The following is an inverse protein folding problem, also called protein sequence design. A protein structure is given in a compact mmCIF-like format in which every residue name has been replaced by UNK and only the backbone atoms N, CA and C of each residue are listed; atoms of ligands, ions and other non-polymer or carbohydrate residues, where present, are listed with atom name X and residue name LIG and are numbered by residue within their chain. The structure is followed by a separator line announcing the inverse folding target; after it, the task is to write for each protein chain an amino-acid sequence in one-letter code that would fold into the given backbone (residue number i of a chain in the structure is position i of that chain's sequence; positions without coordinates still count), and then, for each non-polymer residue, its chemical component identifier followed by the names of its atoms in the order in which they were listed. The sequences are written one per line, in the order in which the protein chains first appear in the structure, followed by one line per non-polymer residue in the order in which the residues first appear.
data_IF_988835444609
#
_entry.id   IF_988835444609
#
_cell.length_a   1.000
_cell.length_b   1.000
_cell.length_c   1.000
_cell.angle_alpha   90.00
_cell.angle_beta   90.00
_cell.angle_gamma   90.00
#
_symmetry.space_group_name_H-M   'P 1'
#
loop_
_entity.id
_entity.type
_entity.pdbx_description
1 polymer ?
#
# COMPACT_ATOMS: atom_id res chain seq x y z
N UNK A 1 -0.80 21.78 -22.55
CA UNK A 1 -0.08 20.80 -21.91
C UNK A 1 -0.83 20.20 -21.31
N UNK A 2 -0.60 18.64 -21.75
CA UNK A 2 -1.75 18.07 -20.50
C UNK A 2 -1.06 17.71 -18.92
N UNK A 3 -1.86 17.94 -18.26
CA UNK A 3 -1.70 17.89 -16.68
C UNK A 3 -1.88 16.59 -16.06
N UNK A 4 -1.29 16.45 -14.96
CA UNK A 4 -1.19 15.10 -14.32
C UNK A 4 -2.69 14.65 -13.91
N UNK A 5 -3.26 15.24 -13.50
CA UNK A 5 -4.70 15.08 -13.49
C UNK A 5 -5.92 14.24 -14.69
N UNK A 6 -5.29 15.42 -15.31
CA UNK A 6 -6.28 14.66 -16.87
C UNK A 6 -5.53 13.48 -17.63
N UNK A 7 -4.14 13.39 -17.22
CA UNK A 7 -3.75 11.69 -17.68
C UNK A 7 -4.18 10.53 -16.78
N UNK A 8 -4.24 11.16 -15.26
CA UNK A 8 -4.91 9.90 -14.41
C UNK A 8 -6.62 9.35 -14.39
N UNK A 9 -7.31 10.93 -15.30
CA UNK A 9 -9.02 10.82 -15.43
C UNK A 9 -9.00 10.22 -16.47
N UNK A 10 -8.03 9.94 -17.52
CA UNK A 10 -7.91 9.07 -18.88
C UNK A 10 -7.86 7.65 -18.76
N UNK A 11 -6.59 7.33 -17.48
CA UNK A 11 -6.40 6.25 -17.14
C UNK A 11 -7.60 5.49 -16.46
N UNK A 12 -8.74 6.20 -16.15
CA UNK A 12 -9.69 5.62 -15.05
C UNK A 12 -9.73 6.01 -14.02
N UNK A 13 -8.62 6.46 -13.08
CA UNK A 13 -8.43 7.09 -11.90
C UNK A 13 -9.95 8.20 -11.83
N UNK A 14 -10.28 7.41 -10.64
CA UNK A 14 -11.47 8.74 -9.55
C UNK A 14 -10.62 9.68 -8.85
N UNK A 15 -10.46 10.75 -9.23
CA UNK A 15 -9.96 11.62 -8.09
C UNK A 15 -10.52 11.90 -6.78
N UNK A 16 -9.92 11.70 -5.84
CA UNK A 16 -10.65 11.80 -4.53
C UNK A 16 -9.69 13.10 -3.60
N UNK A 17 -10.25 13.79 -3.18
CA UNK A 17 -9.79 15.28 -2.77
C UNK A 17 -8.99 15.70 -3.80
N UNK A 18 -7.65 16.28 -2.91
CA UNK A 18 -6.51 17.00 -3.64
C UNK A 18 -5.41 15.82 -4.10
N UNK A 19 -5.38 14.84 -3.15
CA UNK A 19 -4.05 14.35 -3.37
C UNK A 19 -4.30 12.52 -3.31
N UNK A 20 -5.70 12.01 -3.35
CA UNK A 20 -6.14 10.20 -3.39
C UNK A 20 -6.74 10.35 -4.90
N UNK A 21 -6.71 9.00 -4.75
CA UNK A 21 -7.44 8.32 -5.99
C UNK A 21 -8.20 6.65 -5.42
N UNK A 22 -8.83 6.03 -6.35
CA UNK A 22 -9.30 4.93 -6.49
C UNK A 22 -9.69 4.91 -8.10
N UNK A 23 -9.50 3.18 -8.27
CA UNK A 23 -9.48 3.05 -9.66
C UNK A 23 -10.10 0.98 -9.11
N UNK A 24 -11.16 0.51 -9.61
CA UNK A 24 -11.23 -0.45 -9.76
C UNK A 24 -10.49 -1.25 -10.20
N UNK A 25 -10.31 -2.21 -9.55
CA UNK A 25 -9.33 -3.45 -9.84
C UNK A 25 -9.50 -4.39 -10.88
N UNK A 26 -8.45 -4.41 -11.94
CA UNK A 26 -8.47 -5.34 -12.63
C UNK A 26 -9.15 -6.52 -12.28
N UNK A 27 -8.83 -7.02 -11.42
CA UNK A 27 -9.81 -8.34 -10.58
C UNK A 27 -10.87 -8.02 -10.01
N UNK A 28 -11.57 -7.15 -9.74
CA UNK A 28 -12.95 -6.56 -9.14
C UNK A 28 -13.92 -6.99 -10.80
N UNK A 29 -13.10 -6.37 -11.78
CA UNK A 29 -13.97 -6.13 -12.91
C UNK A 29 -14.09 -7.92 -13.43
N UNK A 30 -12.79 -8.65 -13.45
CA UNK A 30 -13.29 -9.90 -13.94
C UNK A 30 -13.96 -10.96 -12.77
N UNK A 31 -14.22 -10.42 -11.57
CA UNK A 31 -14.94 -11.08 -10.49
C UNK A 31 -16.48 -11.12 -10.98
N UNK A 32 -16.77 -9.82 -11.43
CA UNK A 32 -17.86 -9.46 -11.38
C UNK A 32 -18.61 -9.63 -12.75
N UNK A 33 -17.89 -10.31 -13.88
CA UNK A 33 -18.15 -10.45 -15.34
C UNK A 33 -17.69 -12.08 -15.31
N UNK A 34 -16.89 -12.24 -15.09
CA UNK A 34 -16.03 -13.72 -15.64
C UNK A 34 -16.53 -14.64 -14.30
N UNK A 35 -16.62 -14.37 -13.19
CA UNK A 35 -16.60 -15.10 -11.54
C UNK A 35 -15.17 -15.57 -11.57
N UNK A 36 -14.17 -14.78 -11.95
CA UNK A 36 -12.85 -14.75 -11.55
C UNK A 36 -12.21 -14.39 -10.37
N UNK A 37 -11.33 -15.04 -9.57
CA UNK A 37 -10.47 -14.33 -8.45
C UNK A 37 -9.59 -14.08 -8.15
N UNK A 38 -8.69 -12.95 -7.90
CA UNK A 38 -7.38 -13.10 -7.55
C UNK A 38 -6.79 -13.70 -6.54
N UNK A 39 -5.32 -13.43 -6.30
CA UNK A 39 -4.14 -14.77 -5.95
C UNK A 39 -5.18 -14.06 -4.48
N UNK A 40 -5.29 -13.15 -3.97
CA UNK A 40 -5.73 -12.58 -2.41
C UNK A 40 -6.71 -13.54 -1.91
N UNK A 41 -7.69 -13.54 -2.85
CA UNK A 41 -8.58 -14.67 -2.37
C UNK A 41 -8.70 -15.81 -2.03
N UNK A 42 -7.35 -16.47 -2.94
CA UNK A 42 -7.40 -17.97 -3.03
C UNK A 42 -6.18 -18.17 -1.56
N UNK A 43 -5.31 -16.94 -1.25
CA UNK A 43 -4.52 -17.07 -0.23
C UNK A 43 -4.98 -16.84 1.21
N UNK A 44 -5.74 -15.46 1.05
CA UNK A 44 -6.30 -15.03 2.39
C UNK A 44 -7.70 -14.92 2.63
N UNK A 45 -8.22 -15.37 1.97
CA UNK A 45 -9.53 -15.25 1.90
C UNK A 45 -10.34 -13.64 1.91
N UNK A 46 -9.69 -13.23 1.32
CA UNK A 46 -11.01 -12.05 0.78
C UNK A 46 -11.65 -12.28 -0.38
N UNK A 47 -12.56 -11.35 -0.62
CA UNK A 47 -13.61 -10.95 -1.60
C UNK A 47 -12.79 -10.21 -2.68
N UNK A 48 -12.66 -10.25 -3.76
CA UNK A 48 -11.86 -9.64 -4.82
C UNK A 48 -12.88 -8.85 -5.05
N UNK A 49 -13.95 -9.13 -5.46
CA UNK A 49 -15.07 -8.25 -5.63
C UNK A 49 -15.30 -6.52 -4.96
N UNK A 50 -15.17 -7.14 -3.59
CA UNK A 50 -15.60 -6.32 -2.56
C UNK A 50 -14.06 -5.43 -1.98
N UNK A 51 -12.83 -5.64 -2.95
CA UNK A 51 -12.07 -4.97 -2.39
C UNK A 51 -11.90 -3.29 -3.43
N UNK A 52 -11.66 -2.48 -2.56
CA UNK A 52 -11.48 -0.94 -2.66
C UNK A 52 -9.91 -0.67 -2.98
N UNK A 53 -9.64 -0.90 -3.98
CA UNK A 53 -8.27 -0.23 -4.31
C UNK A 53 -8.06 1.13 -4.36
N UNK A 54 -6.82 1.97 -3.49
CA UNK A 54 -7.08 3.59 -3.38
C UNK A 54 -5.41 3.58 -3.07
N UNK A 55 -4.87 5.22 -3.45
CA UNK A 55 -4.12 5.47 -2.67
C UNK A 55 -4.19 6.81 -2.18
N UNK A 56 -3.82 7.25 -1.03
CA UNK A 56 -3.66 8.65 -0.62
C UNK A 56 -2.20 9.43 -0.91
N UNK A 57 -1.91 9.12 -1.89
CA UNK A 57 -0.51 9.98 -2.90
C UNK A 57 -0.54 9.68 -4.22
N UNK A 58 -1.61 9.80 -5.04
CA UNK A 58 -1.61 9.26 -6.36
C UNK A 58 -0.67 9.79 -7.46
N UNK A 59 -0.33 10.97 -7.38
CA UNK A 59 1.56 12.06 -7.94
C UNK A 59 2.30 12.03 -7.34
N UNK A 60 2.77 11.52 -6.51
CA UNK A 60 3.68 11.22 -5.33
C UNK A 60 4.35 10.00 -5.23
N UNK A 61 5.64 9.51 -5.25
CA UNK A 61 6.51 8.85 -5.11
C UNK A 61 7.96 9.36 -5.17
N UNK A 62 8.78 8.31 -3.90
CA UNK A 62 10.38 8.65 -4.09
C UNK A 62 10.73 8.12 -5.07
N UNK A 63 10.33 7.02 -6.20
CA UNK A 63 10.97 6.21 -7.00
C UNK A 63 10.67 6.60 -8.31
N UNK A 64 10.82 6.75 -9.68
CA UNK A 64 10.91 6.43 -11.00
C UNK A 64 11.11 5.05 -11.36
N UNK A 65 10.41 3.78 -11.49
CA UNK A 65 10.90 3.03 -11.42
C UNK A 65 10.42 2.77 -12.75
N UNK A 66 11.21 1.62 -13.36
CA UNK A 66 10.89 1.61 -15.54
C UNK A 66 9.63 0.90 -15.33
N UNK A 67 9.08 -0.10 -14.31
CA UNK A 67 8.10 -0.53 -14.29
C UNK A 67 6.95 -0.09 -14.03
N UNK A 68 7.06 1.19 -13.34
CA UNK A 68 5.79 1.70 -12.62
C UNK A 68 4.62 2.28 -13.53
N UNK A 69 3.37 1.62 -13.61
CA UNK A 69 2.65 2.09 -14.67
C UNK A 69 1.98 3.40 -14.29
N UNK A 70 2.46 4.50 -13.03
CA UNK A 70 2.08 5.50 -12.83
C UNK A 70 2.67 6.29 -14.05
N UNK A 71 2.09 7.76 -14.79
CA UNK A 71 3.20 8.79 -15.59
C UNK A 71 3.93 9.06 -14.87
N UNK A 72 5.08 8.45 -14.69
CA UNK A 72 6.12 8.89 -13.80
C UNK A 72 7.23 10.56 -13.99
N UNK A 73 6.49 10.77 -15.14
CA UNK A 73 7.38 12.08 -16.01
C UNK A 73 6.44 12.98 -14.46
N UNK A 74 5.40 13.08 -14.58
CA UNK A 74 4.58 14.04 -13.66
C UNK A 74 4.41 13.40 -12.14
N UNK A 75 5.86 13.41 -11.48
CA UNK A 75 5.83 13.26 -10.05
C UNK A 75 6.37 14.54 -9.57
N UNK A 76 5.41 15.21 -8.70
CA UNK A 76 5.08 16.59 -8.55
C UNK A 76 5.74 16.05 -7.29
N UNK A 77 5.78 17.63 -6.90
CA UNK A 77 6.89 17.58 -5.15
C UNK A 77 6.24 17.43 -4.16
N UNK A 78 5.12 18.19 -3.73
CA UNK A 78 4.15 17.93 -2.64
C UNK A 78 2.80 18.73 -3.23
N UNK A 79 1.56 17.70 -2.86
CA UNK A 79 0.18 18.66 -2.58
C UNK A 79 0.41 19.79 -1.87
N UNK A 80 -0.54 21.29 -2.30
CA UNK A 80 -0.55 22.16 -1.74
C UNK A 80 -1.44 21.79 -0.03
N UNK A 81 -2.23 20.99 -0.31
CA UNK A 81 -2.97 20.35 1.41
C UNK A 81 -3.09 18.52 1.31
N UNK A 82 -3.49 18.50 2.79
CA UNK A 82 -3.83 17.23 3.10
C UNK A 82 -4.69 17.03 3.40
N UNK A 83 -6.24 16.26 3.00
CA UNK A 83 -7.38 15.91 3.46
C UNK A 83 -6.98 15.06 4.28
N UNK A 84 -8.07 15.34 5.20
CA UNK A 84 -8.08 14.51 6.58
C UNK A 84 -8.76 13.14 6.55
N UNK A 85 -8.10 12.12 7.14
CA UNK A 85 -8.55 10.58 6.64
C UNK A 85 -9.73 9.84 6.60
N UNK A 86 -10.99 10.73 7.13
CA UNK A 86 -12.32 10.66 7.26
C UNK A 86 -12.88 10.65 6.03
N UNK A 87 -12.36 12.23 5.42
CA UNK A 87 -12.88 12.77 4.08
C UNK A 87 -12.18 12.00 3.01
N UNK A 88 -10.90 11.61 3.33
CA UNK A 88 -10.45 10.42 2.48
C UNK A 88 -11.17 8.79 2.23
N UNK A 89 -11.53 8.34 3.37
CA UNK A 89 -12.43 7.23 3.31
C UNK A 89 -13.80 7.42 2.70
N UNK A 90 -14.11 8.16 3.22
CA UNK A 90 -15.68 8.69 2.61
C UNK A 90 -15.75 8.96 0.86
N UNK A 91 -14.89 9.88 0.56
CA UNK A 91 -14.75 9.92 -0.55
C UNK A 91 -14.48 9.15 -1.52
N UNK A 92 -13.47 7.65 -0.94
CA UNK A 92 -13.24 6.52 -1.58
C UNK A 92 -13.88 5.55 -1.90
N UNK A 93 -15.11 5.77 -0.83
CA UNK A 93 -15.98 4.34 -0.85
C UNK A 93 -17.00 5.52 -1.91
N UNK A 94 -17.75 6.53 -1.80
CA UNK A 94 -18.84 7.12 -2.85
C UNK A 94 -17.61 7.04 -4.14
N UNK A 95 -16.31 7.39 -4.27
CA UNK A 95 -15.61 7.03 -5.90
C UNK A 95 -15.80 5.79 -5.84
N UNK A 96 -16.06 4.96 -5.30
CA UNK A 96 -15.94 3.34 -5.84
C UNK A 96 -17.43 3.21 -6.15
N UNK A 97 -18.29 3.75 -5.78
CA UNK A 97 -19.60 3.31 -5.94
C UNK A 97 -20.31 4.06 -7.25
N UNK A 98 -19.90 5.63 -7.35
CA UNK A 98 -19.56 5.85 -9.02
C UNK A 98 -19.37 5.26 -10.13
N UNK A 99 -17.43 4.76 -9.34
CA UNK A 99 -17.28 3.49 -10.60
C UNK A 99 -17.93 2.52 -11.38
N UNK A 100 -18.42 1.91 -9.92
CA UNK A 100 -19.36 0.35 -10.07
C UNK A 100 -20.50 1.24 -10.86
N UNK A 101 -21.29 2.31 -10.88
CA UNK A 101 -22.40 2.47 -11.31
C UNK A 101 -22.33 2.20 -13.00
N UNK A 102 -21.15 2.27 -13.62
CA UNK A 102 -21.34 2.01 -14.99
C UNK A 102 -21.32 0.91 -15.42
N UNK A 103 -21.78 -0.55 -14.67
CA UNK A 103 -21.86 -1.79 -14.52
C UNK A 103 -23.26 -2.03 -14.40
N UNK A 104 -24.16 -1.27 -13.75
CA UNK A 104 -25.65 -1.01 -13.50
C UNK A 104 -26.46 -1.15 -15.46
N UNK A 105 -25.37 -0.35 -16.14
CA UNK A 105 -26.12 -0.28 -17.75
C UNK A 105 -25.72 -1.90 -18.19
N UNK A 106 -24.92 -2.81 -17.50
CA UNK A 106 -24.20 -4.15 -17.97
C UNK A 106 -24.64 -5.07 -17.48
N UNK A 107 -25.66 -5.27 -16.42
CA UNK A 107 -26.68 -6.45 -16.07
C UNK A 107 -26.59 -8.10 -16.83
N UNK A 108 -26.53 -7.46 -17.51
CA UNK A 108 -26.20 -9.08 -18.88
C UNK A 108 -24.90 -9.69 -18.71
N UNK A 109 -23.80 -9.26 -18.64
CA UNK A 109 -23.24 -9.84 -17.90
C UNK A 109 -22.33 -9.60 -16.86
N UNK A 110 -22.81 -9.14 -15.97
CA UNK A 110 -22.43 -8.66 -14.82
C UNK A 110 -23.38 -9.73 -13.14
N UNK A 111 -22.69 -10.51 -12.75
CA UNK A 111 -23.10 -11.13 -11.40
C UNK A 111 -23.83 -9.83 -10.76
N UNK A 112 -24.95 -9.68 -10.66
CA UNK A 112 -25.72 -8.39 -9.84
C UNK A 112 -25.80 -8.93 -8.17
N UNK A 113 -25.55 -9.82 -7.85
CA UNK A 113 -25.49 -10.50 -6.15
C UNK A 113 -24.53 -9.70 -5.55
N UNK A 114 -23.37 -10.18 -6.89
CA UNK A 114 -21.56 -9.62 -6.34
C UNK A 114 -21.42 -7.87 -6.65
N UNK A 115 -22.25 -7.38 -7.80
CA UNK A 115 -22.42 -5.89 -7.71
C UNK A 115 -22.95 -5.08 -6.55
N UNK A 116 -23.94 -5.55 -6.08
CA UNK A 116 -24.52 -5.25 -4.89
C UNK A 116 -23.24 -5.34 -3.60
N UNK A 117 -22.84 -5.83 -3.53
CA UNK A 117 -21.36 -6.43 -2.50
C UNK A 117 -20.27 -5.51 -2.78
N UNK A 118 -20.12 -5.37 -3.78
CA UNK A 118 -18.76 -4.61 -4.42
C UNK A 118 -19.05 -3.04 -4.33
N UNK A 119 -20.62 -2.51 -4.53
CA UNK A 119 -20.73 -1.36 -3.84
C UNK A 119 -20.92 -1.49 -2.00
N UNK A 120 -20.80 -2.13 -1.29
CA UNK A 120 -20.39 -2.41 0.36
C UNK A 120 -18.71 -3.34 0.21
N UNK A 121 -17.80 -2.40 -0.07
CA UNK A 121 -16.61 -2.74 -0.25
C UNK A 121 -16.39 -3.38 1.28
N UNK A 122 -15.55 -4.49 1.90
CA UNK A 122 -14.97 -5.08 3.00
C UNK A 122 -13.50 -4.72 3.26
N UNK A 123 -12.93 -4.90 2.14
CA UNK A 123 -11.32 -4.94 1.90
C UNK A 123 -10.41 -3.41 1.53
N UNK A 124 -10.17 -3.10 1.57
CA UNK A 124 -9.81 -1.80 1.26
C UNK A 124 -7.33 -2.33 1.13
N UNK A 125 -6.93 -1.88 0.03
CA UNK A 125 -5.54 -2.10 -0.96
C UNK A 125 -5.60 -0.71 -1.10
N UNK A 126 -4.35 0.01 0.17
CA UNK A 126 -3.78 1.19 -0.23
C UNK A 126 -2.51 0.57 -1.27
N UNK A 127 -2.58 0.87 -2.09
CA UNK A 127 -1.78 0.25 -2.85
C UNK A 127 -1.92 0.40 -4.59
N UNK A 128 -2.24 1.60 -5.56
CA UNK A 128 -2.78 1.74 -6.40
C UNK A 128 -1.49 2.40 -6.91
N UNK A 129 -1.41 3.34 -6.37
CA UNK A 129 -0.45 4.46 -7.20
C UNK A 129 0.38 5.57 -6.46
N UNK A 130 1.77 5.57 -6.46
CA UNK A 130 2.55 6.38 -5.44
C UNK A 130 3.02 5.74 -4.16
N UNK A 131 3.84 6.91 -3.28
CA UNK A 131 4.20 5.90 -2.28
C UNK A 131 3.50 6.60 -1.03
N UNK A 132 2.23 5.72 -0.21
CA UNK A 132 1.06 5.72 0.44
C UNK A 132 2.20 6.50 1.67
N UNK A 133 2.69 6.10 2.05
CA UNK A 133 3.86 6.67 3.11
C UNK A 133 4.10 8.19 3.27
N UNK A 134 4.17 8.90 1.88
CA UNK A 134 3.85 10.16 1.99
C UNK A 134 3.03 11.15 2.39
N UNK A 135 1.64 10.78 2.50
CA UNK A 135 0.71 11.16 3.44
C UNK A 135 0.71 11.03 4.71
N UNK A 136 1.00 12.27 5.55
CA UNK A 136 1.42 12.11 6.84
C UNK A 136 0.20 11.67 8.16
N UNK A 137 -0.49 11.78 7.97
CA UNK A 137 -1.51 10.94 8.88
C UNK A 137 -2.07 9.46 8.08
N UNK A 138 -1.28 9.13 7.41
CA UNK A 138 -1.61 7.54 7.48
C UNK A 138 -2.06 6.50 7.97
N UNK A 139 -1.72 6.24 10.20
CA UNK A 139 -2.23 5.83 10.62
C UNK A 139 -3.61 6.20 11.14
N UNK A 140 -3.78 7.53 10.87
CA UNK A 140 -5.57 7.97 11.27
C UNK A 140 -5.89 7.30 10.06
N UNK A 141 -5.61 7.13 8.53
CA UNK A 141 -6.17 6.96 7.52
C UNK A 141 -6.74 5.38 7.93
N UNK A 142 -5.46 4.45 8.47
CA UNK A 142 -5.83 3.10 8.45
C UNK A 142 -6.72 3.35 9.67
N UNK A 143 -7.12 4.00 10.50
CA UNK A 143 -7.73 3.47 11.97
C UNK A 143 -9.15 3.96 11.62
N UNK A 144 -9.40 5.10 10.21
CA UNK A 144 -10.37 5.13 9.83
C UNK A 144 -11.20 4.32 8.88
N UNK A 145 -10.44 3.35 8.01
CA UNK A 145 -11.06 2.15 7.88
C UNK A 145 -11.21 1.12 8.15
N UNK A 146 -10.68 0.73 9.54
CA UNK A 146 -10.88 -0.38 10.65
C UNK A 146 -12.35 0.52 11.36
N UNK A 147 -12.47 1.33 11.77
CA UNK A 147 -13.81 1.59 12.29
C UNK A 147 -14.97 1.75 11.66
N UNK A 148 -14.85 1.51 10.21
CA UNK A 148 -15.83 0.86 9.34
C UNK A 148 -15.36 -0.46 9.17
N UNK A 149 -14.94 -1.51 9.95
CA UNK A 149 -15.13 -2.41 9.76
C UNK A 149 -14.53 -3.41 8.16
N UNK A 150 -13.29 -2.56 7.65
CA UNK A 150 -12.42 -2.77 6.52
C UNK A 150 -10.91 -3.45 7.04
N UNK A 151 -10.68 -4.61 6.32
CA UNK A 151 -9.58 -4.91 6.07
C UNK A 151 -8.51 -3.86 5.60
N UNK A 152 -7.22 -4.00 6.20
CA UNK A 152 -6.70 -2.68 5.29
C UNK A 152 -5.22 -3.81 4.82
N UNK A 153 -4.94 -3.48 3.59
CA UNK A 153 -4.25 -3.85 2.97
C UNK A 153 -2.91 -2.78 2.65
N UNK A 154 -1.82 -2.58 3.24
CA UNK A 154 -0.41 -1.42 2.52
C UNK A 154 0.42 -2.16 1.73
N UNK A 155 1.02 -1.40 0.86
CA UNK A 155 2.11 -1.61 0.21
C UNK A 155 2.66 -0.39 -0.09
N UNK A 156 4.08 -0.83 0.20
CA UNK A 156 4.96 0.93 -0.04
C UNK A 156 6.30 0.02 -0.30
N UNK A 157 6.95 1.20 -0.81
CA UNK A 157 8.38 0.75 -1.19
C UNK A 157 9.38 0.99 -0.28
N UNK A 158 9.04 1.08 1.61
CA UNK A 158 10.11 1.34 2.43
C UNK A 158 11.02 2.26 2.63
N UNK A 159 10.76 3.50 1.84
CA UNK A 159 11.88 4.60 2.12
C UNK A 159 11.16 5.93 2.85
N UNK A 160 10.64 5.30 3.60
CA UNK A 160 10.02 6.22 4.91
C UNK A 160 9.65 5.82 6.15
N UNK A 161 10.61 5.50 6.88
CA UNK A 161 10.46 4.48 7.69
C UNK A 161 10.36 5.56 9.36
N UNK A 162 10.14 6.75 9.12
CA UNK A 162 9.87 7.53 10.54
C UNK A 162 9.22 6.68 11.72
N UNK A 163 8.36 5.66 11.28
CA UNK A 163 7.95 4.79 11.79
C UNK A 163 8.28 3.68 11.72
N UNK A 164 9.07 2.64 12.36
CA UNK A 164 8.88 1.27 11.75
C UNK A 164 7.52 0.57 12.75
N UNK A 165 6.64 -0.20 12.74
CA UNK A 165 5.04 -0.55 12.91
C UNK A 165 4.46 -2.05 12.43
N UNK A 166 5.29 -2.83 13.37
CA UNK A 166 4.23 -4.31 13.00
C UNK A 166 2.97 -4.20 13.48
N UNK A 167 2.18 -4.19 12.79
CA UNK A 167 0.26 -4.35 13.32
C UNK A 167 -0.11 -6.30 12.89
N UNK A 168 -0.09 -6.96 13.83
CA UNK A 168 -1.26 -8.28 13.68
C UNK A 168 -2.53 -8.43 13.30
N UNK A 169 -3.09 -8.95 12.79
CA UNK A 169 -3.93 -9.33 12.28
C UNK A 169 -4.78 -10.58 12.16
N UNK A 170 -6.48 -11.01 12.70
CA UNK A 170 -6.69 -9.31 13.12
C UNK A 170 -6.34 -8.57 14.13
N UNK A 171 -6.69 -6.98 14.63
CA UNK A 171 -5.90 -6.21 15.21
C UNK A 171 -5.65 -6.65 16.52
N UNK A 172 -5.12 -7.53 16.98
CA UNK A 172 -4.87 -8.16 18.73
C UNK A 172 -3.82 -7.12 19.23
N UNK A 173 -2.64 -7.01 18.27
CA UNK A 173 -1.31 -6.02 18.60
C UNK A 173 -0.74 -5.56 17.38
N UNK A 174 -0.39 -4.11 17.93
CA UNK A 174 0.67 -3.55 17.14
C UNK A 174 1.98 -3.14 18.06
N UNK A 175 3.18 -3.07 17.35
CA UNK A 175 4.09 -3.07 17.69
C UNK A 175 4.98 -1.66 17.09
N UNK A 176 4.63 -0.18 17.87
CA UNK A 176 5.49 0.73 17.29
C UNK A 176 6.81 1.23 17.68
N UNK A 177 7.53 1.45 17.06
CA UNK A 177 8.64 1.59 17.58
C UNK A 177 9.52 3.14 16.65
N UNK A 178 9.27 3.64 18.14
CA UNK A 178 10.07 5.40 17.39
C UNK A 178 10.88 5.04 18.86
N UNK A 179 12.19 6.24 18.13
CA UNK A 179 13.48 6.53 18.31
C UNK A 179 14.49 7.94 17.52
N UNK A 180 15.32 7.83 17.73
CA UNK A 180 16.46 9.08 17.44
C UNK A 180 17.42 8.66 16.73
N UNK A 181 17.54 8.56 15.36
CA UNK A 181 18.96 7.61 14.84
C UNK A 181 19.83 8.84 14.93
N UNK A 182 21.36 8.44 15.53
CA UNK A 182 22.47 9.67 15.82
C UNK A 182 23.42 8.81 14.60
N UNK A 183 23.95 9.35 13.87
CA UNK A 183 25.04 9.40 12.68
C UNK A 183 26.47 10.09 13.38
N UNK A 184 27.30 9.51 13.33
CA UNK A 184 28.30 10.19 13.37
C UNK A 184 29.24 9.76 12.58
N UNK A 185 29.54 10.73 11.68
CA UNK A 185 30.46 10.46 10.42
C UNK A 185 30.98 11.62 9.63
N UNK A 186 32.15 10.93 8.97
CA UNK A 186 33.28 12.05 8.13
C UNK A 186 32.28 12.88 7.79
N UNK A 187 31.29 13.02 6.93
CA UNK A 187 30.68 13.38 5.92
C UNK A 187 29.13 13.85 6.42
N UNK A 188 28.96 14.41 7.87
CA UNK A 188 28.15 14.79 9.16
C UNK A 188 27.56 16.44 8.41
N UNK A 189 28.26 17.12 8.03
CA UNK A 189 27.58 18.49 7.51
C UNK A 189 27.35 18.80 6.13
N UNK A 190 27.97 18.18 5.52
CA UNK A 190 27.24 18.10 4.10
C UNK A 190 25.74 17.17 3.84
N UNK A 191 25.26 16.22 4.57
CA UNK A 191 24.20 15.49 5.00
C UNK A 191 23.19 16.26 5.78
N UNK A 192 23.67 16.93 6.76
CA UNK A 192 22.49 17.48 7.34
C UNK A 192 22.47 19.03 6.06
N UNK A 193 23.29 19.60 6.09
CA UNK A 193 22.69 20.44 4.76
C UNK A 193 21.93 19.81 3.47
N UNK A 194 22.37 18.60 2.80
CA UNK A 194 21.75 17.91 1.86
C UNK A 194 19.98 17.66 2.50
N UNK A 195 20.28 17.81 3.71
CA UNK A 195 18.85 17.33 4.15
C UNK A 195 17.96 18.55 4.74
N UNK A 196 18.50 19.58 4.77
CA UNK A 196 17.75 20.67 5.24
C UNK A 196 17.48 21.33 3.95
N UNK A 197 18.38 21.46 2.38
CA UNK A 197 17.55 21.89 1.88
C UNK A 197 16.75 21.28 0.48
N UNK A 198 17.65 19.28 0.41
CA UNK A 198 16.39 18.92 -0.30
C UNK A 198 15.50 17.81 0.14
N UNK A 199 14.93 17.65 1.38
CA UNK A 199 14.76 16.93 2.29
C UNK A 199 14.63 15.21 1.76
N UNK A 200 15.86 14.85 1.22
CA UNK A 200 16.31 13.59 0.31
C UNK A 200 17.80 13.33 0.75
N UNK A 201 18.04 12.31 0.92
CA UNK A 201 19.41 11.70 0.74
C UNK A 201 20.13 11.50 -0.40
N UNK A 202 21.66 11.15 -0.52
CA UNK A 202 21.93 10.68 -1.75
C UNK A 202 21.45 8.95 -1.73
N UNK A 203 21.62 7.98 -2.34
CA UNK A 203 20.66 6.65 -2.93
C UNK A 203 21.34 6.11 -1.89
N UNK A 204 22.66 6.33 -1.75
CA UNK A 204 24.07 4.99 -1.21
C UNK A 204 24.09 5.38 0.49
N UNK A 205 24.29 6.56 0.97
CA UNK A 205 23.97 7.08 2.26
C UNK A 205 22.58 6.61 2.95
N UNK A 206 21.53 7.19 2.19
CA UNK A 206 20.21 6.86 2.52
C UNK A 206 19.83 5.00 2.90
N UNK A 207 20.34 4.72 1.93
CA UNK A 207 20.00 2.85 2.01
C UNK A 207 20.88 2.56 3.51
N UNK A 208 22.08 2.65 3.72
CA UNK A 208 22.89 2.61 4.61
C UNK A 208 22.27 2.99 6.02
N UNK A 209 21.59 4.10 6.03
CA UNK A 209 20.98 5.00 7.37
C UNK A 209 19.68 3.64 7.27
N UNK A 210 18.96 3.86 6.23
CA UNK A 210 17.71 2.96 6.73
C UNK A 210 18.03 1.74 6.70
N UNK A 211 18.64 0.94 6.52
CA UNK A 211 18.83 -0.59 6.73
C UNK A 211 19.38 -0.67 7.63
N UNK A 212 20.10 0.27 8.39
CA UNK A 212 20.71 0.16 10.17
C UNK A 212 19.58 0.32 10.99
N UNK A 213 18.36 1.37 10.51
CA UNK A 213 16.64 1.41 11.37
C UNK A 213 16.80 0.24 11.61
N UNK A 214 15.90 -0.13 10.01
CA UNK A 214 15.09 -1.32 9.83
C UNK A 214 15.94 -2.67 10.85
N UNK A 215 17.02 -2.87 10.47
CA UNK A 215 17.70 -4.02 11.25
C UNK A 215 17.43 -3.85 12.33
N UNK A 216 17.63 -2.73 13.21
CA UNK A 216 17.88 -2.52 14.88
C UNK A 216 15.98 -2.54 15.47
N UNK A 217 15.45 -1.65 14.82
CA UNK A 217 13.96 -2.16 14.84
C UNK A 217 12.92 -3.32 14.50
N UNK A 218 13.78 -4.07 13.48
CA UNK A 218 13.13 -5.52 13.34
C UNK A 218 13.82 -6.14 14.61
N UNK A 219 14.83 -6.00 14.85
CA UNK A 219 15.70 -7.23 16.05
C UNK A 219 14.65 -6.82 17.14
N UNK A 220 14.29 -5.65 17.55
CA UNK A 220 13.37 -4.96 18.99
C UNK A 220 12.28 -5.78 18.67
N UNK A 221 11.31 -5.87 17.41
CA UNK A 221 10.54 -6.11 17.57
C UNK A 221 9.78 -7.64 17.51
N UNK A 222 11.04 -8.64 17.16
CA UNK A 222 10.78 -10.05 17.55
C UNK A 222 11.23 -10.41 19.15
N UNK A 223 12.06 -9.25 19.30
CA UNK A 223 12.24 -9.25 21.28
C UNK A 223 10.99 -9.25 21.59
N UNK A 224 9.88 -7.57 21.54
CA UNK A 224 8.92 -7.25 22.08
C UNK A 224 8.08 -8.11 22.24
N UNK A 225 7.66 -8.85 20.95
CA UNK A 225 6.82 -9.94 20.19
C UNK A 225 6.89 -11.02 21.35
N UNK A 226 7.88 -11.66 21.46
CA UNK A 226 8.54 -12.27 22.17
C UNK A 226 7.81 -12.44 23.76
N UNK A 227 8.27 -11.16 24.25
CA UNK A 227 7.97 -10.58 25.56
C UNK A 227 6.41 -10.14 26.10
N UNK A 228 5.71 -10.27 24.73
CA UNK A 228 4.38 -10.07 24.97
C UNK A 228 3.54 -11.49 24.31
N UNK A 229 4.11 -12.14 24.10
CA UNK A 229 3.54 -13.34 23.55
C UNK A 229 2.45 -13.97 22.33
N UNK A 230 3.29 -12.55 21.43
CA UNK A 230 2.96 -12.63 20.01
C UNK A 230 3.37 -13.17 19.04
N UNK A 231 2.97 -13.64 17.74
CA UNK A 231 3.30 -14.74 16.60
C UNK A 231 4.70 -13.34 16.57
N UNK A 232 5.87 -14.17 16.07
CA UNK A 232 6.76 -13.33 15.19
C UNK A 232 6.60 -12.31 13.91
N UNK A 233 7.02 -11.12 14.28
CA UNK A 233 6.64 -10.37 13.22
C UNK A 233 7.31 -10.46 11.75
N UNK A 234 7.98 -11.69 11.52
CA UNK A 234 9.12 -12.14 10.77
C UNK A 234 8.30 -13.22 10.54
N UNK A 235 8.26 -13.55 9.39
CA UNK A 235 8.10 -15.33 8.77
C UNK A 235 9.42 -16.24 8.98
N UNK A 236 9.43 -16.81 10.16
CA UNK A 236 10.21 -17.83 10.33
C UNK A 236 10.66 -18.41 9.02
N UNK A 237 11.82 -18.78 8.62
CA UNK A 237 12.63 -19.60 7.48
C UNK A 237 11.87 -20.77 8.00
N UNK A 238 10.81 -21.50 7.08
CA UNK A 238 10.24 -23.22 7.49
C UNK A 238 11.10 -24.16 6.44
N UNK A 239 12.05 -25.15 7.43
CA UNK A 239 12.44 -26.25 6.65
C UNK A 239 11.24 -27.19 6.20
N UNK A 240 11.10 -27.29 5.02
CA UNK A 240 10.62 -27.93 3.94
C UNK A 240 11.27 -29.38 4.02
N UNK A 241 10.53 -30.33 4.39
CA UNK A 241 11.27 -31.72 3.48
C UNK A 241 11.16 -31.54 1.97
N UNK A 242 12.26 -31.78 1.26
CA UNK A 242 12.15 -32.29 0.18
C UNK A 242 11.67 -32.68 -0.65
N UNK A 243 10.16 -32.49 -1.02
CA UNK A 243 9.76 -33.17 -2.16
C UNK A 243 10.18 -33.93 -2.81
N UNK A 244 10.70 -35.43 -2.82
CA UNK A 244 11.35 -35.77 -3.70
C UNK A 244 10.51 -35.82 -5.44
N UNK A 245 11.59 -35.37 -6.26
CA UNK A 245 11.19 -35.22 -7.40
C UNK A 245 11.19 -36.12 -8.22
N UNK A 246 10.13 -36.92 -9.35
CA UNK A 246 10.20 -37.95 -9.67
C UNK A 246 11.14 -36.87 -11.21
N UNK A 247 11.74 -38.55 -11.76
CA UNK A 247 12.55 -38.11 -12.96
C UNK A 247 11.66 -37.27 -14.08
N UNK A 248 11.69 -36.31 -14.32
CA UNK A 248 11.37 -35.43 -15.51
C UNK A 248 10.34 -34.19 -15.32
N UNK A 249 10.27 -33.42 -14.14
CA UNK A 249 9.73 -32.52 -13.91
C UNK A 249 10.81 -31.49 -13.81
N UNK A 250 10.97 -30.67 -14.90
CA UNK A 250 12.17 -29.91 -14.80
C UNK A 250 12.02 -28.38 -13.43
N UNK A 251 13.33 -27.60 -13.27
CA UNK A 251 13.26 -27.18 -11.88
C UNK A 251 12.87 -25.99 -12.54
N UNK A 252 11.36 -25.22 -11.90
CA UNK A 252 11.34 -24.59 -11.55
C UNK A 252 11.69 -23.56 -10.04
N UNK A 253 12.77 -22.75 -10.81
CA UNK A 253 13.35 -21.74 -9.89
C UNK A 253 12.63 -20.57 -8.79
N UNK A 254 12.33 -20.85 -7.49
CA UNK A 254 11.97 -19.39 -7.01
C UNK A 254 13.13 -19.74 -5.71
#
# INVERSE_FOLDING_TARGET
MEDVWSTLKRQKYKIVGAHSAVKICHWTKKSLIENRVCYKQKFYGIESHRCLQMTPSVAWCTHKCLFCWRPVEYNEDTPYSYDVPEAIVEGCINAQRELLSGYHGFLEKVDINKLKEAENPTNVAISLAGEPTLYPDLSGLIEEFRKRKFSTFLVTNGTTPDVFCCNYTPNVCSIKIEGVFIFDGSDKEGLINEWKEKKRLDTDKFLFIHNSILYRCFVEAVGVSKDINVPSPVSIPTVSVKKEVEPGEGLVYG
#
